data_IF_809206088795
#
_entry.id   IF_809206088795
#
_cell.length_a   1.000
_cell.length_b   1.000
_cell.length_c   1.000
_cell.angle_alpha   90.00
_cell.angle_beta   90.00
_cell.angle_gamma   90.00
#
_symmetry.space_group_name_H-M   'P 1'
#
loop_
_entity.id
_entity.type
_entity.pdbx_description
1 polymer ?
#
# COMPACT_ATOMS: atom_id res chain seq x y z
N UNK A 1 3.84 -25.30 -20.87
CA UNK A 1 4.43 -24.64 -20.25
C UNK A 1 4.85 -25.07 -18.88
N UNK A 2 5.85 -25.59 -18.14
CA UNK A 2 6.29 -26.49 -16.94
C UNK A 2 6.69 -25.22 -16.25
N UNK A 3 6.15 -25.18 -15.26
CA UNK A 3 6.00 -25.00 -13.67
C UNK A 3 6.92 -25.20 -13.01
N UNK A 4 8.00 -24.58 -12.19
CA UNK A 4 9.05 -24.89 -11.52
C UNK A 4 8.69 -24.52 -10.03
N UNK A 5 9.23 -25.23 -9.11
CA UNK A 5 8.62 -24.73 -7.74
C UNK A 5 9.78 -23.71 -7.26
N UNK A 6 10.31 -22.26 -6.53
CA UNK A 6 10.98 -21.34 -6.50
C UNK A 6 12.38 -22.26 -5.77
N UNK A 7 13.53 -22.17 -5.66
CA UNK A 7 14.49 -22.94 -5.26
C UNK A 7 15.63 -21.53 -4.73
N UNK A 8 16.25 -21.46 -3.45
CA UNK A 8 17.11 -20.19 -2.70
C UNK A 8 18.01 -20.85 -2.46
N UNK A 9 19.82 -20.67 -2.84
CA UNK A 9 20.58 -21.07 -2.63
C UNK A 9 20.90 -20.27 -1.36
N UNK A 10 21.87 -21.23 -0.57
CA UNK A 10 22.55 -20.39 0.33
C UNK A 10 23.64 -19.59 0.07
N UNK A 11 23.22 -18.34 0.08
CA UNK A 11 24.50 -17.46 -0.46
C UNK A 11 25.20 -17.04 0.45
N UNK A 12 24.74 -17.28 2.24
CA UNK A 12 25.91 -16.49 3.14
C UNK A 12 24.84 -15.22 3.67
N UNK A 13 23.38 -15.12 3.35
CA UNK A 13 22.91 -14.49 3.66
C UNK A 13 22.32 -13.83 4.51
N UNK A 14 22.23 -12.64 5.60
CA UNK A 14 21.84 -12.59 6.67
C UNK A 14 20.76 -12.96 7.03
N UNK A 15 19.95 -13.83 7.89
CA UNK A 15 17.93 -13.78 8.01
C UNK A 15 17.50 -13.14 7.73
N UNK A 16 17.41 -11.56 8.47
CA UNK A 16 16.52 -10.49 7.92
C UNK A 16 16.91 -10.50 6.06
N UNK A 17 18.09 -10.57 5.30
CA UNK A 17 17.83 -10.57 3.92
C UNK A 17 17.01 -11.91 3.57
N UNK A 18 17.12 -13.22 4.00
CA UNK A 18 15.92 -14.53 3.77
C UNK A 18 14.45 -13.97 4.11
N UNK A 19 14.52 -13.30 5.11
CA UNK A 19 13.09 -12.90 5.12
C UNK A 19 12.31 -11.52 4.19
N UNK A 20 12.71 -10.71 4.16
CA UNK A 20 12.65 -10.00 3.34
C UNK A 20 12.49 -10.03 2.17
N UNK A 21 13.67 -11.15 1.45
CA UNK A 21 12.92 -11.52 0.16
C UNK A 21 11.80 -12.70 0.21
N UNK A 22 11.12 -12.50 1.37
CA UNK A 22 9.53 -13.83 1.50
C UNK A 22 9.92 -15.12 1.44
N UNK A 23 11.27 -15.80 1.44
CA UNK A 23 11.44 -16.90 1.56
C UNK A 23 11.12 -17.53 2.96
N UNK A 24 10.82 -17.13 3.69
CA UNK A 24 10.55 -17.92 4.72
C UNK A 24 8.76 -16.98 5.12
N UNK A 25 7.78 -17.52 5.24
CA UNK A 25 6.62 -17.29 6.03
C UNK A 25 6.69 -16.55 7.45
N UNK A 26 6.14 -15.15 7.38
CA UNK A 26 6.32 -14.42 8.87
C UNK A 26 6.09 -14.88 10.02
N UNK A 27 4.68 -15.94 9.91
CA UNK A 27 4.33 -16.10 10.81
C UNK A 27 5.62 -17.44 11.79
N UNK A 28 6.35 -17.69 10.73
CA UNK A 28 7.56 -18.96 11.33
C UNK A 28 8.56 -18.35 11.83
N UNK A 29 8.67 -16.94 11.88
CA UNK A 29 10.12 -15.81 12.26
C UNK A 29 9.39 -15.75 13.92
N UNK A 30 10.73 -16.13 14.57
CA UNK A 30 10.71 -16.06 16.08
C UNK A 30 10.60 -14.24 16.72
N UNK A 31 11.11 -13.92 15.67
CA UNK A 31 11.60 -12.39 16.61
C UNK A 31 11.43 -11.15 15.42
N UNK A 32 10.05 -10.80 14.60
CA UNK A 32 9.65 -10.52 13.83
C UNK A 32 10.22 -8.81 14.01
N UNK A 33 10.33 -8.21 14.96
CA UNK A 33 10.37 -7.06 15.91
C UNK A 33 11.86 -6.83 14.98
N UNK A 34 13.08 -7.60 15.09
CA UNK A 34 14.60 -6.99 14.99
C UNK A 34 14.32 -6.88 13.39
N UNK A 35 13.88 -7.75 12.51
CA UNK A 35 14.01 -7.46 10.95
C UNK A 35 13.07 -6.33 9.96
N UNK A 36 12.03 -5.74 11.08
CA UNK A 36 11.54 -4.51 10.68
C UNK A 36 12.66 -3.19 10.20
N UNK A 37 13.76 -3.11 10.95
CA UNK A 37 14.77 -2.10 10.76
C UNK A 37 14.70 -2.32 9.33
N UNK A 38 15.09 -3.45 8.69
CA UNK A 38 15.54 -3.56 7.13
C UNK A 38 14.33 -3.10 6.64
N UNK A 39 13.15 -3.17 6.92
CA UNK A 39 12.30 -2.37 6.03
C UNK A 39 12.45 -0.84 5.84
N UNK A 40 12.58 -0.33 7.20
CA UNK A 40 12.92 1.19 7.05
C UNK A 40 14.06 1.88 6.59
N UNK A 41 14.94 0.81 6.16
CA UNK A 41 16.38 1.30 5.51
C UNK A 41 16.34 1.08 3.81
N UNK A 42 15.16 0.28 3.85
CA UNK A 42 14.98 0.30 2.11
C UNK A 42 14.01 1.19 1.82
N UNK A 43 12.61 1.36 2.26
CA UNK A 43 11.18 2.17 2.30
C UNK A 43 11.47 3.35 2.37
N UNK A 44 11.31 4.63 1.68
CA UNK A 44 11.33 5.58 1.78
C UNK A 44 10.25 5.93 3.23
N UNK A 45 10.58 7.10 4.45
CA UNK A 45 9.70 7.46 5.10
C UNK A 45 8.53 8.05 4.81
N UNK A 46 7.75 9.02 3.29
CA UNK A 46 7.15 9.49 2.79
C UNK A 46 6.18 8.37 2.72
N UNK A 47 6.60 7.22 1.75
CA UNK A 47 6.23 6.03 1.54
C UNK A 47 5.01 5.34 2.88
N UNK A 48 5.54 5.49 3.83
CA UNK A 48 5.40 4.46 5.25
C UNK A 48 4.27 5.73 6.17
N UNK A 49 4.91 6.95 5.66
CA UNK A 49 3.94 8.03 6.16
C UNK A 49 2.34 7.93 5.53
N UNK A 50 2.42 8.07 4.59
CA UNK A 50 1.45 7.79 3.45
C UNK A 50 0.52 6.46 3.53
N UNK A 51 1.19 5.25 3.61
CA UNK A 51 0.51 3.84 4.17
C UNK A 51 -0.43 3.55 5.40
N UNK A 52 0.82 4.07 6.15
CA UNK A 52 0.46 3.66 8.16
C UNK A 52 -0.50 5.61 8.03
N UNK A 53 -0.18 6.48 7.50
CA UNK A 53 -0.33 7.80 8.15
C UNK A 53 -0.33 7.70 9.42
N UNK A 54 0.85 7.68 9.94
CA UNK A 54 1.61 7.75 11.42
C UNK A 54 2.36 9.57 11.36
N UNK A 55 2.79 10.01 12.33
CA UNK A 55 4.17 11.30 12.30
C UNK A 55 5.31 10.37 12.21
N UNK A 56 5.83 11.63 12.10
CA UNK A 56 7.74 11.21 12.23
C UNK A 56 7.96 10.09 12.95
N UNK A 57 8.80 9.25 12.85
CA UNK A 57 9.33 8.27 14.12
C UNK A 57 11.08 8.68 13.85
N UNK A 58 11.51 8.00 14.99
CA UNK A 58 13.03 7.99 15.33
C UNK A 58 13.81 6.77 15.35
N UNK A 59 12.62 5.94 15.59
CA UNK A 59 13.11 4.36 15.78
C UNK A 59 12.65 3.69 15.50
N UNK A 60 12.80 2.18 14.92
CA UNK A 60 11.73 1.52 14.71
C UNK A 60 10.98 0.79 15.44
N UNK A 61 11.40 0.66 16.95
CA UNK A 61 10.52 0.42 17.96
C UNK A 61 9.00 1.82 18.12
N UNK A 62 9.62 2.86 17.89
CA UNK A 62 8.45 4.26 17.91
C UNK A 62 7.70 4.01 16.92
N UNK A 63 7.89 3.65 15.73
CA UNK A 63 7.26 3.59 14.63
C UNK A 63 6.16 2.53 14.65
N UNK A 64 7.02 1.25 15.33
CA UNK A 64 5.89 -0.21 15.18
C UNK A 64 5.03 0.22 16.42
N UNK A 65 5.22 0.91 17.64
CA UNK A 65 4.46 1.88 18.87
C UNK A 65 2.93 2.46 18.09
N UNK A 66 3.67 3.53 17.23
CA UNK A 66 2.46 4.62 16.45
C UNK A 66 1.49 4.01 15.49
N UNK A 67 2.39 2.88 14.91
CA UNK A 67 1.36 1.84 14.17
C UNK A 67 0.51 1.03 14.46
N UNK A 68 0.71 0.52 16.23
CA UNK A 68 -0.01 -0.06 17.31
C UNK A 68 -1.26 0.39 17.64
N UNK A 69 -1.04 1.62 18.06
CA UNK A 69 -1.83 2.85 18.23
C UNK A 69 -3.00 3.03 17.58
N UNK A 70 -2.35 3.08 15.90
CA UNK A 70 -3.04 3.21 15.33
C UNK A 70 -4.41 2.76 14.31
N UNK A 71 -3.93 1.35 14.66
CA UNK A 71 -4.42 0.37 13.78
C UNK A 71 -5.57 -0.61 15.12
N UNK A 72 -5.01 -0.03 16.22
CA UNK A 72 -5.65 -0.57 17.51
C UNK A 72 -5.08 -2.13 17.62
N UNK A 73 -3.91 -2.18 17.67
CA UNK A 73 -3.03 -3.55 17.64
C UNK A 73 -2.94 -3.33 19.42
N UNK A 74 -3.66 -3.11 20.12
CA UNK A 74 -3.19 -3.70 21.59
C UNK A 74 -3.66 -4.46 22.24
N UNK A 75 -2.76 -4.90 22.93
CA UNK A 75 -2.86 -6.36 24.37
C UNK A 75 -3.97 -6.10 25.44
N UNK A 76 -4.37 -6.67 25.97
CA UNK A 76 -5.22 -6.83 27.27
C UNK A 76 -5.29 -5.38 28.31
N UNK A 77 -4.13 -5.24 28.19
CA UNK A 77 -3.73 -3.97 29.13
C UNK A 77 -3.75 -2.58 28.34
N UNK A 78 -3.72 -2.08 27.29
CA UNK A 78 -3.72 -1.40 26.34
C UNK A 78 -2.64 -0.76 26.46
N UNK A 79 -1.52 -2.10 26.39
CA UNK A 79 -0.03 -1.68 25.79
C UNK A 79 0.19 -2.23 24.02
N UNK A 80 0.83 -1.64 23.44
CA UNK A 80 1.28 -2.03 22.12
C UNK A 80 1.58 -3.03 21.62
N UNK A 81 0.94 -4.23 20.71
CA UNK A 81 1.37 -5.30 20.73
C UNK A 81 2.41 -5.44 19.33
N UNK A 82 3.84 -4.85 19.86
CA UNK A 82 5.04 -5.15 18.98
C UNK A 82 4.98 -6.16 17.95
N UNK A 83 4.62 -7.16 18.39
CA UNK A 83 4.94 -8.55 17.44
C UNK A 83 3.91 -8.79 16.54
N UNK A 84 2.67 -8.55 17.04
CA UNK A 84 1.50 -8.58 15.93
C UNK A 84 1.75 -7.58 14.58
N UNK A 85 1.92 -6.20 15.08
CA UNK A 85 2.49 -5.27 14.24
C UNK A 85 3.83 -5.46 13.21
N UNK A 86 4.71 -5.77 13.80
CA UNK A 86 6.15 -6.50 13.11
C UNK A 86 5.68 -7.77 12.06
N UNK A 87 4.83 -8.72 12.00
CA UNK A 87 4.29 -9.37 11.21
C UNK A 87 3.63 -8.74 10.42
N UNK A 88 2.58 -7.75 10.94
CA UNK A 88 1.94 -7.60 9.50
C UNK A 88 2.42 -6.32 8.60
N UNK A 89 3.48 -5.72 9.64
CA UNK A 89 4.28 -4.43 8.34
C UNK A 89 5.19 -5.64 7.58
N UNK A 90 5.78 -6.76 8.19
CA UNK A 90 6.75 -7.60 7.32
C UNK A 90 5.61 -8.36 6.27
N UNK A 91 4.95 -8.62 6.37
CA UNK A 91 3.77 -8.73 5.09
C UNK A 91 3.48 -7.92 3.94
N UNK A 92 2.71 -6.70 4.65
CA UNK A 92 2.81 -5.55 3.46
C UNK A 92 4.13 -5.30 2.99
N UNK A 93 5.35 -5.20 3.82
CA UNK A 93 6.36 -5.26 2.33
C UNK A 93 6.53 -6.49 1.44
N UNK A 94 6.46 -7.63 2.00
CA UNK A 94 6.38 -8.88 0.85
C UNK A 94 5.05 -8.64 -0.07
N UNK A 95 3.84 -7.91 0.37
CA UNK A 95 2.87 -8.02 -0.60
C UNK A 95 3.26 -7.04 -1.91
N UNK A 96 3.98 -6.40 -1.85
CA UNK A 96 3.95 -4.85 -2.11
C UNK A 96 3.58 -3.52 -2.48
N UNK A 97 2.98 -3.92 -0.68
CA UNK A 97 2.09 -2.36 -0.42
C UNK A 97 2.75 -1.16 0.07
N UNK A 98 4.13 -1.65 0.05
CA UNK A 98 5.04 -0.24 0.20
C UNK A 98 5.80 -0.68 -0.77
N UNK A 99 5.63 0.52 -1.87
CA UNK A 99 6.61 0.44 -3.20
C UNK A 99 7.89 0.78 -2.42
N UNK A 100 9.35 0.26 -2.63
CA UNK A 100 10.67 0.31 -2.51
C UNK A 100 11.25 0.03 -4.37
N UNK A 101 12.41 0.73 -4.41
CA UNK A 101 13.00 0.58 -5.78
C UNK A 101 14.47 0.41 -4.87
N UNK A 102 15.46 -0.30 -6.05
CA UNK A 102 16.52 -0.81 -5.95
C UNK A 102 17.35 -0.04 -7.08
N UNK A 103 18.42 1.06 -6.95
CA UNK A 103 18.71 1.54 -8.10
C UNK A 103 19.53 0.05 -8.74
N UNK A 104 19.67 0.24 -10.23
CA UNK A 104 20.61 -0.79 -10.58
C UNK A 104 22.31 -0.36 -10.72
N UNK A 105 23.08 -1.00 -10.15
CA UNK A 105 24.52 -0.58 -10.26
C UNK A 105 24.59 0.12 -11.36
N UNK A 106 25.57 0.92 -10.97
CA UNK A 106 26.06 2.54 -12.33
C UNK A 106 24.85 3.08 -12.78
N UNK A 107 23.57 3.31 -12.14
CA UNK A 107 22.44 4.35 -12.46
C UNK A 107 22.55 5.23 -11.57
N UNK A 108 23.07 5.18 -10.59
CA UNK A 108 23.14 6.23 -9.17
C UNK A 108 22.81 7.47 -9.57
N UNK A 109 23.66 8.28 -10.49
CA UNK A 109 23.04 9.68 -10.40
C UNK A 109 22.28 10.00 -11.61
N UNK A 110 21.73 9.06 -12.43
CA UNK A 110 20.43 9.35 -12.88
C UNK A 110 19.57 9.66 -12.18
N UNK A 111 19.35 8.21 -11.32
CA UNK A 111 18.54 7.62 -10.17
C UNK A 111 17.75 9.38 -9.43
N UNK A 112 18.99 9.66 -8.92
CA UNK A 112 19.10 11.28 -8.14
C UNK A 112 18.03 12.44 -8.61
N UNK A 113 18.25 12.70 -10.26
CA UNK A 113 17.46 13.19 -10.88
C UNK A 113 15.91 13.67 -11.00
N UNK A 114 15.59 12.31 -11.47
CA UNK A 114 14.27 11.68 -11.44
C UNK A 114 13.30 11.46 -10.81
N UNK A 115 13.87 11.99 -8.80
CA UNK A 115 12.67 11.95 -7.88
C UNK A 115 12.10 12.72 -7.17
N UNK A 116 12.58 13.93 -7.83
CA UNK A 116 11.64 15.34 -7.72
C UNK A 116 10.66 15.70 -8.67
N UNK A 117 10.39 14.94 -9.93
CA UNK A 117 9.19 15.04 -10.32
C UNK A 117 8.11 14.38 -10.31
N UNK A 118 6.96 14.95 -10.37
CA UNK A 118 5.52 14.44 -9.86
C UNK A 118 5.35 13.05 -10.65
N UNK A 119 4.87 12.48 -9.97
CA UNK A 119 4.54 10.91 -11.05
C UNK A 119 3.76 11.66 -12.42
N UNK A 120 4.63 10.93 -13.70
CA UNK A 120 3.71 11.33 -14.63
C UNK A 120 2.50 10.37 -14.74
N UNK A 121 1.28 11.07 -14.47
CA UNK A 121 0.06 10.74 -14.95
C UNK A 121 0.22 10.27 -17.03
N UNK A 122 0.69 9.34 -16.93
CA UNK A 122 0.28 9.32 -18.35
C UNK A 122 -1.37 9.16 -18.74
N UNK A 123 -1.81 9.89 -18.76
CA UNK A 123 -3.27 9.72 -19.75
C UNK A 123 -2.99 9.61 -20.94
N UNK A 124 -3.34 8.42 -21.41
CA UNK A 124 -3.08 8.06 -22.64
C UNK A 124 -3.86 8.91 -23.65
N UNK A 125 -3.44 9.84 -24.18
CA UNK A 125 -4.14 11.09 -25.76
C UNK A 125 -4.30 10.12 -26.82
N UNK A 126 -5.26 9.41 -26.58
CA UNK A 126 -5.75 9.06 -27.54
C UNK A 126 -5.84 10.28 -28.90
N UNK A 127 -4.18 10.68 -29.68
CA UNK A 127 -4.63 11.35 -30.71
C UNK A 127 -4.38 10.93 -32.12
N UNK A 128 -5.78 10.45 -32.58
CA UNK A 128 -6.03 10.26 -33.55
C UNK A 128 -5.30 11.01 -35.11
N UNK A 129 -4.15 10.20 -35.71
CA UNK A 129 -3.58 10.97 -36.97
C UNK A 129 -3.76 9.63 -37.91
N UNK A 130 -4.51 10.39 -38.72
CA UNK A 130 -4.72 10.01 -39.99
C UNK A 130 -3.80 8.85 -40.82
N UNK A 131 -4.73 7.78 -41.36
CA UNK A 131 -4.74 7.01 -42.26
C UNK A 131 -4.20 7.29 -43.54
N UNK A 132 -3.08 7.09 -43.94
CA UNK A 132 -2.66 6.84 -45.63
C UNK A 132 -2.70 5.23 -45.69
N UNK A 133 -3.52 5.46 -46.62
CA UNK A 133 -4.11 4.53 -47.72
C UNK A 133 -2.91 4.04 -48.53
N UNK A 134 -2.94 2.28 -48.78
CA UNK A 134 -2.42 1.72 -50.03
C UNK A 134 -3.45 0.35 -50.07
N UNK A 135 -4.11 0.32 -51.04
CA UNK A 135 -4.89 -0.96 -51.52
C UNK A 135 -3.69 -1.69 -52.06
N UNK A 136 -4.54 -3.52 -51.33
CA UNK A 136 -4.12 -4.42 -51.91
C UNK A 136 -5.03 -5.70 -51.40
N UNK A 137 -6.34 -5.54 -52.18
CA UNK A 137 -7.44 -6.77 -52.30
C UNK A 137 -6.80 -8.24 -52.52
N UNK A 138 -7.30 -9.15 -52.46
CA UNK A 138 -8.79 -9.90 -52.50
C UNK A 138 -8.04 -11.47 -51.83
N UNK A 139 -9.44 -11.77 -51.06
CA UNK A 139 -9.15 -13.27 -50.57
C UNK A 139 -10.24 -13.03 -49.51
N UNK A 140 -11.44 -13.75 -49.95
CA UNK A 140 -12.98 -13.87 -49.46
C UNK A 140 -12.89 -15.33 -49.14
N UNK A 141 -13.70 -15.45 -48.10
CA UNK A 141 -14.29 -16.62 -47.39
C UNK A 141 -14.98 -16.75 -46.26
N UNK A 142 -16.25 -16.56 -45.98
CA UNK A 142 -17.27 -16.64 -45.71
C UNK A 142 -17.80 -17.97 -45.14
N UNK A 143 -17.90 -18.61 -43.87
CA UNK A 143 -18.98 -19.25 -44.02
C UNK A 143 -19.10 -20.21 -42.46
N UNK A 144 -20.48 -19.95 -41.86
CA UNK A 144 -21.24 -19.93 -40.62
C UNK A 144 -21.03 -21.38 -39.31
N UNK A 145 -21.82 -20.79 -38.53
CA UNK A 145 -22.71 -21.24 -37.06
C UNK A 145 -21.89 -23.56 -37.32
N UNK A 146 -21.64 -23.91 -36.21
CA UNK A 146 -23.03 -24.31 -34.96
C UNK A 146 -22.68 -24.79 -34.24
N UNK A 147 -23.17 -24.46 -32.75
CA UNK A 147 -23.17 -25.66 -31.84
C UNK A 147 -22.35 -26.09 -31.06
N UNK A 148 -22.32 -26.80 -29.36
CA UNK A 148 -23.69 -26.86 -28.99
C UNK A 148 -23.28 -27.90 -27.27
N UNK A 149 -24.02 -27.42 -26.34
CA UNK A 149 -23.54 -28.27 -24.96
C UNK A 149 -22.39 -29.25 -24.16
N UNK A 150 -22.54 -29.07 -23.26
CA UNK A 150 -22.06 -29.84 -21.79
C UNK A 150 -21.90 -29.64 -20.55
N UNK A 151 -23.32 -29.58 -19.74
CA UNK A 151 -23.35 -29.93 -18.38
C UNK A 151 -22.22 -30.79 -17.46
N UNK A 152 -21.83 -30.27 -16.23
CA UNK A 152 -22.65 -30.74 -15.57
C UNK A 152 -22.31 -30.05 -14.19
N UNK A 153 -23.51 -29.45 -12.84
CA UNK A 153 -23.59 -29.80 -11.45
C UNK A 153 -22.51 -30.80 -11.08
N UNK A 154 -21.90 -29.81 -9.19
CA UNK A 154 -22.93 -30.04 -8.06
C UNK A 154 -22.77 -28.76 -7.48
N UNK A 155 -23.78 -28.71 -6.62
CA UNK A 155 -24.15 -28.30 -5.20
C UNK A 155 -23.78 -28.81 -4.14
N UNK A 156 -23.35 -28.36 -2.87
CA UNK A 156 -23.52 -28.55 -1.62
C UNK A 156 -23.61 -27.75 -0.53
N UNK A 157 -25.12 -27.34 -0.02
CA UNK A 157 -25.19 -26.65 1.04
C UNK A 157 -25.89 -27.05 2.12
N UNK A 158 -25.41 -26.26 2.97
CA UNK A 158 -25.96 -26.41 4.08
C UNK A 158 -25.56 -25.82 5.42
N UNK A 159 -25.76 -24.19 5.76
CA UNK A 159 -26.91 -23.84 6.57
C UNK A 159 -26.92 -24.27 8.06
N UNK A 160 -26.30 -23.27 8.89
CA UNK A 160 -27.73 -22.93 10.48
C UNK A 160 -27.64 -21.59 10.83
N UNK A 161 -28.53 -20.94 10.85
CA UNK A 161 -28.98 -19.60 12.01
C UNK A 161 -28.87 -19.88 13.36
N UNK A 162 -28.59 -19.10 14.02
CA UNK A 162 -29.40 -18.49 14.63
C UNK A 162 -29.45 -16.88 15.07
N UNK A 163 -29.84 -15.73 15.36
CA UNK A 163 -30.28 -14.80 16.14
C UNK A 163 -29.24 -14.21 17.87
N UNK A 164 -29.54 -13.30 18.17
CA UNK A 164 -30.44 -11.81 17.89
C UNK A 164 -29.55 -11.12 19.63
N UNK A 165 -28.91 -10.20 19.47
CA UNK A 165 -28.99 -8.66 20.78
C UNK A 165 -27.87 -7.51 20.55
N UNK A 166 -28.49 -6.60 19.51
CA UNK A 166 -29.08 -5.37 20.69
C UNK A 166 -28.04 -4.79 21.71
N UNK A 167 -27.40 -3.84 21.33
CA UNK A 167 -27.64 -2.19 20.88
C UNK A 167 -26.60 -1.57 20.60
N UNK A 168 -27.54 -0.27 20.15
CA UNK A 168 -26.48 0.79 19.72
C UNK A 168 -26.52 2.03 20.70
N UNK A 169 -25.92 3.20 20.14
CA UNK A 169 -25.66 4.15 20.63
C UNK A 169 -24.28 4.24 21.68
N UNK A 170 -23.09 5.02 21.35
CA UNK A 170 -22.16 5.99 21.93
C UNK A 170 -21.53 6.70 20.91
N UNK A 171 -21.62 7.01 20.02
CA UNK A 171 -20.61 7.61 19.09
C UNK A 171 -21.14 9.33 18.46
N UNK A 172 -21.47 10.31 19.61
CA UNK A 172 -21.68 11.76 19.20
C UNK A 172 -20.95 12.64 20.10
N UNK A 173 -20.05 12.30 20.02
CA UNK A 173 -18.89 13.58 20.99
C UNK A 173 -17.50 13.90 20.51
N UNK A 174 -16.95 13.48 19.56
CA UNK A 174 -16.15 13.58 19.23
C UNK A 174 -16.17 14.77 17.97
N UNK A 175 -16.56 14.79 17.15
CA UNK A 175 -16.78 15.62 15.75
C UNK A 175 -16.55 17.22 16.13
N UNK A 176 -17.26 17.70 17.52
CA UNK A 176 -17.17 18.90 17.86
C UNK A 176 -15.95 19.48 17.85
N UNK A 177 -14.77 18.91 18.63
CA UNK A 177 -14.12 19.79 18.59
C UNK A 177 -12.63 19.91 17.59
N UNK A 178 -12.67 18.96 16.68
CA UNK A 178 -12.00 19.30 15.47
C UNK A 178 -12.65 20.17 14.43
N UNK A 179 -13.73 20.69 14.75
CA UNK A 179 -14.47 21.66 14.02
C UNK A 179 -14.59 22.88 14.47
N UNK A 180 -14.11 23.02 16.11
CA UNK A 180 -14.02 24.33 16.77
C UNK A 180 -12.55 24.89 16.43
N UNK A 181 -11.27 23.66 16.76
CA UNK A 181 -10.00 24.19 16.51
C UNK A 181 -9.45 24.71 14.44
N UNK A 182 -10.23 23.77 13.93
CA UNK A 182 -9.60 24.75 12.43
C UNK A 182 -10.25 25.93 12.38
N UNK A 183 -11.84 26.59 13.12
CA UNK A 183 -12.29 27.57 12.58
C UNK A 183 -11.08 28.42 13.89
N UNK A 184 -10.48 28.43 14.73
CA UNK A 184 -9.54 29.08 15.21
C UNK A 184 -8.07 29.91 14.66
N UNK A 185 -8.11 28.90 14.04
CA UNK A 185 -6.69 29.17 12.92
C UNK A 185 -6.52 29.92 11.39
N UNK A 186 -8.12 29.93 11.31
CA UNK A 186 -8.30 30.69 10.18
C UNK A 186 -8.22 32.47 10.57
N UNK A 187 -9.04 32.77 11.48
CA UNK A 187 -9.14 33.73 11.92
C UNK A 187 -8.00 35.16 12.00
N UNK A 188 -6.42 34.09 12.55
CA UNK A 188 -5.57 34.90 13.14
C UNK A 188 -4.25 35.48 11.41
N UNK A 189 -4.57 34.72 10.63
CA UNK A 189 -4.15 35.29 9.21
C UNK A 189 -4.49 36.05 8.12
N UNK A 190 -5.69 36.94 8.71
CA UNK A 190 -6.11 38.24 7.99
C UNK A 190 -6.02 39.67 8.40
N UNK A 191 -4.94 39.49 9.54
CA UNK A 191 -4.86 41.49 9.99
C UNK A 191 -3.93 41.76 9.55
N UNK A 192 -2.98 41.33 8.69
CA UNK A 192 -1.89 41.87 8.56
C UNK A 192 -1.11 42.22 7.19
N UNK A 193 -2.42 42.63 6.08
CA UNK A 193 -2.05 43.52 5.04
C UNK A 193 -3.75 44.57 4.70
N UNK A 194 -2.54 45.93 5.61
CA UNK A 194 -4.03 46.90 5.51
C UNK A 194 -3.75 48.24 6.27
N UNK A 195 -2.79 48.78 6.27
CA UNK A 195 -2.63 50.04 6.53
C UNK A 195 -1.48 50.75 5.58
N UNK A 196 -1.81 51.19 4.50
CA UNK A 196 -1.28 52.50 3.58
C UNK A 196 -1.28 53.65 4.68
N UNK A 197 -0.03 54.26 4.69
CA UNK A 197 0.15 55.41 5.15
C UNK A 197 0.82 56.56 4.15
N UNK A 198 -0.40 57.66 3.49
CA UNK A 198 -0.23 58.89 3.12
C UNK A 198 0.99 59.60 3.91
N UNK A 199 1.77 60.16 3.13
CA UNK A 199 2.81 61.58 3.00
C UNK A 199 3.05 61.90 1.50
#
# INVERSE_FOLDING_TARGET
>A
MIDCPGVVYPQGDSETQIILKGVVRVENVKDPENHVQGVLDRVKPEHLKKHYGIDDWTDAEDFMTKVAFKQGRLLKAGEPDITAVAKAVLNDFQRGKLPYFVVPPGCEERAKKDYDQAPINETCADDDEAVVDMNSEVGDGEVNEEGEQGTSADADSTSNAEEMDESCLHEHSINTEWKKMKKSFLVEDALCKGFGSRI
#
